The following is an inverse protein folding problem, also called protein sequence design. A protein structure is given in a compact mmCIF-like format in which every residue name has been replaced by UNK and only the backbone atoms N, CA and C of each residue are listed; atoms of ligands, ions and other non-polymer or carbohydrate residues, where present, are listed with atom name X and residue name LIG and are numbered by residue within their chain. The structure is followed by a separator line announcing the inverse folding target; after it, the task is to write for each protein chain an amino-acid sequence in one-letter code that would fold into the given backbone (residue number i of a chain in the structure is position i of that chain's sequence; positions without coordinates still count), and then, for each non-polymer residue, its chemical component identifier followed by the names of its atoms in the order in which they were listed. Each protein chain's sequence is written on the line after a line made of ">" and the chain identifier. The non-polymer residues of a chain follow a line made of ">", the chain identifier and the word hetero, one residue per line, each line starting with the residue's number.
data_IF_438675587395
#
_entry.id   IF_438675587395
#
_cell.length_a   1.000
_cell.length_b   1.000
_cell.length_c   1.000
_cell.angle_alpha   90.00
_cell.angle_beta   90.00
_cell.angle_gamma   90.00
#
_symmetry.space_group_name_H-M   'P 1'
#
loop_
_entity.id
_entity.type
_entity.pdbx_description
1 polymer ?
#
# COMPACT_ATOMS: atom_id res chain seq x y z
N UNK A 1 1.97 -46.31 -31.39
CA UNK A 1 1.43 -45.18 -31.12
C UNK A 1 1.84 -44.44 -32.64
N UNK A 2 0.99 -44.36 -33.67
CA UNK A 2 0.66 -44.76 -34.88
C UNK A 2 0.94 -43.16 -35.63
N UNK A 3 1.70 -43.16 -36.33
CA UNK A 3 1.88 -41.17 -37.17
C UNK A 3 0.92 -40.52 -37.37
N UNK A 4 -0.40 -41.66 -37.18
CA UNK A 4 -1.53 -40.51 -38.12
C UNK A 4 -1.79 -39.58 -36.41
N UNK A 5 -1.69 -39.94 -35.39
CA UNK A 5 -2.01 -39.54 -33.92
C UNK A 5 -0.81 -38.02 -33.94
N UNK A 6 0.22 -37.93 -35.06
CA UNK A 6 1.00 -36.80 -34.93
C UNK A 6 0.31 -35.84 -35.48
N UNK A 7 0.05 -36.17 -37.11
CA UNK A 7 -1.32 -35.69 -37.50
C UNK A 7 -2.25 -34.73 -37.33
N UNK A 8 -2.94 -35.40 -36.30
CA UNK A 8 -3.69 -35.15 -35.82
C UNK A 8 -3.89 -34.24 -34.66
N UNK A 9 -2.63 -34.64 -33.74
CA UNK A 9 -2.11 -33.02 -33.01
C UNK A 9 -2.05 -32.19 -33.62
N UNK A 10 -1.15 -32.26 -34.74
CA UNK A 10 -0.71 -31.11 -35.43
C UNK A 10 -1.70 -30.42 -36.24
N UNK A 11 -2.94 -30.63 -36.67
CA UNK A 11 -3.89 -30.31 -37.48
C UNK A 11 -4.67 -29.28 -36.01
N UNK A 12 -4.75 -29.71 -35.10
CA UNK A 12 -5.15 -29.21 -33.47
C UNK A 12 -4.53 -27.89 -33.41
N UNK A 13 -3.64 -27.84 -33.75
CA UNK A 13 -2.85 -26.54 -33.69
C UNK A 13 -2.34 -25.90 -34.56
N UNK A 14 -3.32 -25.80 -35.87
CA UNK A 14 -3.59 -25.37 -36.70
C UNK A 14 -3.64 -23.37 -36.27
N UNK A 15 -3.01 -22.97 -36.02
CA UNK A 15 -3.04 -21.57 -35.73
C UNK A 15 -2.99 -20.71 -37.08
N UNK A 16 -4.61 -20.18 -36.97
CA UNK A 16 -5.49 -19.56 -38.14
C UNK A 16 -3.71 -18.70 -38.84
N UNK A 17 -3.99 -17.65 -39.82
CA UNK A 17 -2.58 -17.23 -40.25
C UNK A 17 -3.27 -15.55 -40.27
N UNK A 18 -2.04 -15.52 -38.44
CA UNK A 18 -2.18 -14.26 -37.99
C UNK A 18 -1.01 -13.15 -38.80
N UNK A 19 -1.46 -12.12 -39.76
CA UNK A 19 -0.74 -11.38 -40.61
C UNK A 19 -0.05 -10.82 -39.32
N UNK A 20 1.40 -10.29 -39.24
CA UNK A 20 2.58 -9.60 -39.00
C UNK A 20 1.59 -8.93 -38.18
N UNK A 21 0.40 -7.57 -38.96
CA UNK A 21 -0.05 -6.93 -38.51
C UNK A 21 -0.46 -6.55 -37.35
N UNK A 22 -1.37 -7.83 -37.00
CA UNK A 22 -2.15 -8.46 -35.84
C UNK A 22 -1.40 -8.25 -34.75
N UNK A 23 -0.05 -8.76 -34.57
CA UNK A 23 0.81 -8.86 -33.72
C UNK A 23 1.11 -7.92 -32.90
N UNK A 24 1.59 -6.86 -33.65
CA UNK A 24 2.30 -5.73 -33.33
C UNK A 24 0.99 -4.67 -32.86
N UNK A 25 -0.07 -4.84 -32.95
CA UNK A 25 -1.32 -3.73 -32.32
C UNK A 25 -1.36 -4.39 -30.92
N UNK A 26 -1.17 -5.97 -30.71
CA UNK A 26 -1.53 -7.09 -29.48
C UNK A 26 -0.18 -6.55 -28.82
N UNK A 27 0.78 -6.77 -29.20
CA UNK A 27 2.39 -6.56 -28.51
C UNK A 27 2.44 -4.82 -27.59
N UNK A 28 1.81 -4.23 -28.00
CA UNK A 28 1.81 -2.84 -27.23
C UNK A 28 0.84 -2.66 -25.90
N UNK A 29 -0.07 -3.79 -25.39
CA UNK A 29 -0.77 -3.80 -24.29
C UNK A 29 -0.25 -4.65 -23.00
N UNK A 30 0.64 -5.37 -23.44
CA UNK A 30 0.93 -7.02 -22.55
C UNK A 30 1.79 -6.59 -21.27
N UNK A 31 2.41 -5.08 -21.56
CA UNK A 31 3.60 -5.03 -20.28
C UNK A 31 2.72 -3.82 -19.28
N UNK A 32 1.63 -3.63 -18.92
CA UNK A 32 0.94 -3.36 -17.69
C UNK A 32 -0.12 -4.25 -17.06
N UNK A 33 -0.63 -5.16 -17.94
CA UNK A 33 -1.43 -6.17 -17.01
C UNK A 33 -0.16 -6.91 -16.45
N UNK A 34 0.71 -7.62 -17.11
CA UNK A 34 1.93 -8.44 -16.33
C UNK A 34 2.67 -7.39 -15.38
N UNK A 35 2.47 -5.84 -15.39
CA UNK A 35 3.31 -5.82 -13.97
C UNK A 35 2.05 -5.66 -12.71
N UNK A 36 0.62 -5.72 -13.23
CA UNK A 36 -0.47 -5.37 -12.15
C UNK A 36 -0.48 -7.07 -11.52
N UNK A 37 -0.37 -8.19 -12.72
CA UNK A 37 -0.07 -9.74 -12.25
C UNK A 37 1.17 -9.72 -11.38
N UNK A 38 2.17 -9.44 -11.90
CA UNK A 38 3.51 -9.82 -10.79
C UNK A 38 3.38 -8.65 -9.32
N UNK A 39 2.48 -7.80 -9.22
CA UNK A 39 2.00 -7.35 -7.81
C UNK A 39 1.33 -7.99 -7.28
N UNK A 40 0.21 -9.16 -7.87
CA UNK A 40 -0.84 -9.22 -7.30
C UNK A 40 0.21 -10.63 -6.25
N UNK A 41 0.68 -11.46 -7.41
CA UNK A 41 1.99 -12.67 -7.12
C UNK A 41 2.27 -12.18 -5.53
N UNK A 42 3.25 -11.21 -5.51
CA UNK A 42 3.99 -10.43 -4.41
C UNK A 42 3.18 -10.20 -2.97
N UNK A 43 1.96 -9.92 -3.56
CA UNK A 43 1.22 -9.37 -2.66
C UNK A 43 0.94 -10.89 -1.58
N UNK A 44 0.10 -11.98 -2.55
CA UNK A 44 -0.61 -12.82 -2.14
C UNK A 44 0.61 -14.40 -1.66
N UNK A 45 1.78 -13.97 -2.36
CA UNK A 45 3.17 -15.06 -1.03
C UNK A 45 3.72 -13.88 -0.12
N UNK A 46 3.13 -12.70 0.10
CA UNK A 46 3.49 -12.02 0.96
C UNK A 46 2.53 -12.20 2.55
N UNK A 47 1.59 -12.26 2.09
CA UNK A 47 0.34 -12.54 2.82
C UNK A 47 0.44 -14.03 3.37
N UNK A 48 0.34 -14.92 2.52
CA UNK A 48 0.80 -15.97 2.73
C UNK A 48 1.95 -16.59 3.78
N UNK A 49 3.18 -15.79 3.61
CA UNK A 49 3.63 -15.90 4.55
C UNK A 49 3.68 -15.23 5.93
N UNK A 50 3.32 -13.82 6.05
CA UNK A 50 2.61 -13.95 7.22
C UNK A 50 1.90 -14.50 8.02
N UNK A 51 0.91 -14.99 7.50
CA UNK A 51 -0.07 -16.00 7.97
C UNK A 51 0.49 -17.22 8.16
N UNK A 52 1.03 -17.68 7.86
CA UNK A 52 1.80 -19.09 8.15
C UNK A 52 3.24 -18.75 9.14
N UNK A 53 3.81 -17.40 9.50
CA UNK A 53 4.36 -16.86 10.65
C UNK A 53 6.11 -17.22 9.88
N UNK A 54 5.87 -17.32 8.47
CA UNK A 54 6.83 -17.05 8.42
C UNK A 54 8.12 -15.33 7.43
N UNK A 55 8.18 -15.26 8.95
CA UNK A 55 8.36 -13.53 9.17
C UNK A 55 9.60 -13.34 8.14
N UNK A 56 10.79 -14.14 8.58
CA UNK A 56 11.91 -13.88 7.80
C UNK A 56 11.58 -13.56 6.15
N UNK A 57 11.00 -14.60 5.22
CA UNK A 57 10.71 -14.52 4.39
C UNK A 57 10.32 -13.21 3.85
N UNK A 58 8.99 -13.10 4.82
CA UNK A 58 7.75 -11.64 4.14
C UNK A 58 8.77 -10.34 4.16
N UNK A 59 9.78 -10.43 5.33
CA UNK A 59 10.80 -9.05 5.30
C UNK A 59 11.16 -8.88 3.85
N UNK A 60 11.78 -9.91 3.28
CA UNK A 60 12.92 -10.31 2.15
C UNK A 60 11.88 -9.72 0.68
N UNK A 61 10.56 -10.47 0.70
CA UNK A 61 9.69 -10.20 0.00
C UNK A 61 8.77 -8.40 -0.15
N UNK A 62 8.66 -7.99 0.94
CA UNK A 62 8.43 -6.80 1.39
C UNK A 62 9.45 -5.93 0.72
N UNK A 63 10.75 -6.15 0.80
CA UNK A 63 11.80 -5.53 -0.06
C UNK A 63 11.90 -5.31 -1.37
N UNK A 64 10.96 -5.89 -2.12
CA UNK A 64 10.71 -6.26 -3.53
C UNK A 64 9.27 -5.69 -3.85
N UNK A 65 7.97 -5.28 -3.42
CA UNK A 65 7.30 -4.81 -3.58
C UNK A 65 6.92 -3.41 -3.71
N UNK A 66 6.09 -2.43 -4.43
CA UNK A 66 6.37 -1.24 -4.69
C UNK A 66 5.35 -0.58 -3.28
N UNK A 67 4.24 -1.44 -2.74
CA UNK A 67 3.18 -1.13 -1.88
C UNK A 67 4.13 -1.15 -0.59
N UNK A 68 5.46 -1.46 -0.19
CA UNK A 68 5.83 -1.58 0.97
C UNK A 68 4.93 -1.29 2.29
N UNK A 69 5.40 0.16 2.17
CA UNK A 69 4.43 0.90 3.71
C UNK A 69 2.88 0.22 3.42
N UNK A 70 2.03 0.18 3.09
CA UNK A 70 0.76 -0.75 3.42
C UNK A 70 0.73 -1.55 3.60
N UNK A 71 1.74 -2.42 2.89
CA UNK A 71 2.06 -4.15 2.95
C UNK A 71 2.21 -4.78 4.62
N UNK A 72 3.44 -3.15 5.09
CA UNK A 72 3.85 -3.55 6.67
C UNK A 72 3.24 -3.47 7.60
N UNK A 73 1.88 -2.49 7.05
CA UNK A 73 0.84 -1.73 8.27
C UNK A 73 -0.23 -2.69 8.15
N UNK A 74 -0.44 -3.45 7.12
CA UNK A 74 -1.27 -4.99 6.88
C UNK A 74 -0.78 -6.13 7.52
N UNK A 75 0.31 -6.36 7.45
CA UNK A 75 1.06 -7.12 8.69
C UNK A 75 1.13 -6.99 9.71
N UNK A 76 1.30 -5.46 10.20
CA UNK A 76 1.09 -5.21 11.44
C UNK A 76 -0.41 -5.72 11.98
N UNK A 77 -1.36 -5.25 11.07
CA UNK A 77 -3.29 -5.53 11.72
C UNK A 77 -3.17 -7.07 12.13
N UNK A 78 -2.71 -7.63 10.91
CA UNK A 78 -3.04 -9.19 11.19
C UNK A 78 -2.29 -9.71 12.43
N UNK A 79 -1.05 -9.54 12.35
CA UNK A 79 -0.16 -9.71 13.52
C UNK A 79 -0.94 -9.21 14.88
N UNK A 80 -1.70 -8.49 15.06
CA UNK A 80 -2.50 -8.03 16.38
C UNK A 80 -3.44 -8.84 16.34
N UNK A 81 -4.48 -8.64 15.30
CA UNK A 81 -5.23 -9.99 15.30
C UNK A 81 -5.01 -11.17 15.77
N UNK A 82 -3.73 -12.04 15.24
CA UNK A 82 -3.42 -12.98 15.87
C UNK A 82 -3.50 -13.09 17.46
N UNK A 83 -2.94 -12.04 18.07
CA UNK A 83 -3.19 -12.29 19.43
C UNK A 83 -4.25 -11.99 20.01
N UNK A 84 -5.23 -12.37 19.35
CA UNK A 84 -6.44 -12.75 20.19
C UNK A 84 -6.87 -14.08 19.90
N UNK A 85 -6.33 -14.97 19.33
CA UNK A 85 -6.37 -16.29 19.90
C UNK A 85 -5.15 -16.86 19.79
N UNK A 86 -4.28 -16.58 20.44
CA UNK A 86 -3.34 -16.88 20.87
C UNK A 86 -3.32 -17.39 22.13
N UNK A 87 -3.01 -18.81 22.31
CA UNK A 87 -3.57 -19.62 24.17
C UNK A 87 -2.52 -18.67 25.14
N UNK A 88 -1.39 -18.42 25.18
CA UNK A 88 -0.69 -17.87 25.79
C UNK A 88 -0.32 -16.53 26.18
N UNK A 89 -0.01 -15.88 27.42
CA UNK A 89 0.95 -14.76 27.06
C UNK A 89 1.95 -14.77 26.47
N UNK A 90 2.97 -15.13 26.66
CA UNK A 90 4.19 -15.49 25.55
C UNK A 90 3.85 -15.27 24.35
N UNK A 91 2.67 -16.05 23.67
CA UNK A 91 2.59 -16.03 22.12
C UNK A 91 1.92 -14.77 21.80
N UNK A 92 1.26 -13.82 22.82
CA UNK A 92 0.76 -12.92 22.62
C UNK A 92 1.96 -11.85 22.43
N UNK A 93 2.87 -11.71 23.41
CA UNK A 93 4.23 -10.92 23.41
C UNK A 93 4.71 -10.94 22.58
N UNK A 94 5.32 -12.42 21.91
CA UNK A 94 6.04 -12.36 20.93
C UNK A 94 5.33 -11.78 19.45
N UNK A 95 3.99 -12.16 19.52
CA UNK A 95 3.01 -11.28 18.36
C UNK A 95 2.96 -10.39 18.65
N UNK A 96 2.95 -9.46 19.14
CA UNK A 96 3.06 -7.90 19.26
C UNK A 96 4.27 -6.95 19.41
N UNK A 97 5.70 -7.89 19.85
CA UNK A 97 6.71 -7.19 19.20
C UNK A 97 7.06 -7.35 17.82
N UNK A 98 6.14 -8.51 16.67
CA UNK A 98 6.63 -8.95 15.43
C UNK A 98 6.08 -7.96 14.62
N UNK A 99 4.25 -7.55 15.17
CA UNK A 99 3.81 -6.39 14.73
C UNK A 99 4.20 -5.19 14.79
N UNK A 100 4.98 -4.75 16.02
CA UNK A 100 6.10 -3.61 15.98
C UNK A 100 6.77 -3.63 15.52
N UNK A 101 7.40 -4.52 15.05
CA UNK A 101 9.04 -4.70 14.25
C UNK A 101 8.50 -3.97 12.38
N UNK A 102 7.16 -4.80 12.65
CA UNK A 102 6.34 -4.32 10.82
C UNK A 102 6.18 -2.65 10.65
N UNK A 103 5.36 -2.69 11.63
CA UNK A 103 5.49 -0.97 12.19
C UNK A 103 6.85 -0.06 11.85
N UNK A 104 7.51 -0.47 12.36
CA UNK A 104 9.03 -0.11 12.50
C UNK A 104 9.73 0.13 11.37
N UNK A 105 9.19 -0.86 10.78
CA UNK A 105 9.79 -0.98 9.12
C UNK A 105 8.87 -0.31 8.26
N UNK A 106 7.74 -0.20 8.11
CA UNK A 106 6.50 1.50 7.89
C UNK A 106 7.62 2.54 8.23
N UNK A 107 7.79 2.44 9.33
CA UNK A 107 8.28 3.81 9.76
C UNK A 107 9.39 4.75 9.12
N UNK A 108 10.40 3.70 9.15
CA UNK A 108 11.64 4.07 8.45
C UNK A 108 11.68 3.89 7.27
N UNK A 109 10.93 3.45 6.48
CA UNK A 109 10.74 3.43 4.66
C UNK A 109 10.14 4.87 4.10
N UNK A 110 8.79 5.14 5.32
CA UNK A 110 8.29 6.83 5.44
C UNK A 110 9.18 7.66 5.32
N UNK A 111 10.21 7.44 6.69
CA UNK A 111 10.89 8.69 6.98
C UNK A 111 12.46 8.82 5.86
N UNK A 112 12.84 7.33 5.07
CA UNK A 112 13.64 7.79 4.17
C UNK A 112 13.14 8.38 3.10
N UNK A 113 11.59 8.07 3.00
CA UNK A 113 11.06 8.75 1.43
C UNK A 113 10.99 10.25 1.82
N UNK A 114 10.74 10.63 2.89
CA UNK A 114 10.29 11.80 3.27
C UNK A 114 11.36 12.94 3.28
N UNK A 115 12.57 12.15 3.92
CA UNK A 115 14.02 13.16 3.50
C UNK A 115 13.95 13.24 2.00
N UNK A 116 14.13 12.12 1.38
CA UNK A 116 13.94 12.31 -0.40
C UNK A 116 13.30 13.16 -0.83
N UNK A 117 12.08 13.30 -0.80
CA UNK A 117 11.26 14.06 -1.52
C UNK A 117 9.74 14.39 -0.43
N UNK A 118 9.81 15.40 0.64
CA UNK A 118 8.54 15.70 1.17
C UNK A 118 6.79 15.39 0.99
N UNK A 119 7.26 15.93 -0.48
CA UNK A 119 5.66 16.12 -1.40
C UNK A 119 4.87 14.77 -1.94
N UNK A 120 6.24 14.08 -2.63
CA UNK A 120 6.28 12.45 -3.13
C UNK A 120 5.82 11.92 -1.44
N UNK A 121 5.99 11.80 -1.10
CA UNK A 121 5.91 11.12 0.33
C UNK A 121 4.16 11.17 0.60
N UNK A 122 3.90 12.51 0.59
CA UNK A 122 2.61 12.93 1.55
C UNK A 122 1.42 12.48 0.26
N UNK A 123 1.63 12.64 -0.73
CA UNK A 123 1.20 11.93 -1.92
C UNK A 123 0.94 10.55 -2.15
N UNK A 124 2.04 9.66 -1.65
CA UNK A 124 2.18 8.18 -1.53
C UNK A 124 1.39 7.75 -0.81
N UNK A 125 1.13 8.42 0.49
CA UNK A 125 0.57 8.20 1.85
C UNK A 125 -0.85 7.83 1.67
N UNK A 126 -1.47 9.21 0.93
CA UNK A 126 -2.73 9.29 0.66
C UNK A 126 -3.21 8.65 -0.84
N UNK A 127 -2.56 8.28 -1.70
CA UNK A 127 -2.81 7.28 -3.13
C UNK A 127 -3.39 5.66 -2.29
N UNK A 128 -4.54 5.96 -2.87
CA UNK A 128 -4.94 4.83 -2.78
C UNK A 128 -4.60 3.74 -3.77
N UNK A 129 -4.56 2.19 -2.80
CA UNK A 129 -3.96 1.52 -3.59
C UNK A 129 -5.13 0.10 -3.82
N UNK A 130 -4.89 -0.17 -5.45
CA UNK A 130 -5.49 -1.06 -6.01
C UNK A 130 -5.50 -2.36 -5.71
N UNK A 131 -4.44 -2.41 -5.21
CA UNK A 131 -4.10 -4.15 -4.82
C UNK A 131 -4.45 -4.05 -3.59
N UNK A 132 -5.12 -3.35 -2.67
CA UNK A 132 -5.90 -3.96 -1.23
C UNK A 132 -7.20 -2.73 -1.20
N UNK A 133 -8.03 -3.44 -2.48
CA UNK A 133 -9.29 -2.57 -2.50
C UNK A 133 -9.53 -1.11 -2.60
N UNK A 134 -8.18 -0.61 -3.16
CA UNK A 134 -8.11 1.18 -2.78
C UNK A 134 -8.40 1.68 -1.43
N UNK A 135 -7.83 0.99 -0.45
CA UNK A 135 -7.32 1.74 0.53
C UNK A 135 -6.15 2.29 0.82
N UNK A 136 -6.10 3.39 1.33
CA UNK A 136 -5.06 4.22 1.67
C UNK A 136 -3.91 3.91 2.85
N UNK A 137 -2.55 4.19 3.15
CA UNK A 137 -1.63 3.90 3.81
C UNK A 137 -2.09 4.46 5.24
N UNK A 138 -3.17 5.55 5.43
CA UNK A 138 -3.32 6.26 6.45
C UNK A 138 -4.96 5.46 7.43
N UNK A 139 -5.49 5.57 6.22
CA UNK A 139 -6.69 4.58 6.34
C UNK A 139 -6.39 3.10 7.04
N UNK A 140 -5.13 2.51 6.87
CA UNK A 140 -4.75 1.31 6.74
C UNK A 140 -4.03 1.05 8.45
N UNK A 141 -2.69 2.62 8.54
CA UNK A 141 -2.81 2.65 9.93
C UNK A 141 -3.52 3.09 10.86
N UNK A 142 -4.74 3.81 10.91
CA UNK A 142 -6.00 3.56 11.37
C UNK A 142 -6.71 2.47 11.94
N UNK A 143 -7.05 1.47 11.13
CA UNK A 143 -7.69 0.34 11.07
C UNK A 143 -6.93 -0.54 11.44
N UNK A 144 -4.71 -0.56 12.04
CA UNK A 144 -4.03 -1.32 12.64
C UNK A 144 -3.44 -0.45 13.74
N UNK A 145 -4.34 0.21 14.45
CA UNK A 145 -3.67 1.23 15.89
C UNK A 145 -2.50 0.90 15.82
N UNK A 146 -1.93 1.79 14.88
CA UNK A 146 -0.37 1.92 14.57
C UNK A 146 0.17 3.46 14.59
N UNK A 147 -0.14 3.32 15.88
CA UNK A 147 0.06 4.85 16.58
C UNK A 147 1.75 5.39 16.32
N UNK A 148 2.60 4.93 16.08
CA UNK A 148 4.16 5.09 16.06
C UNK A 148 3.82 6.03 15.04
N UNK A 149 3.26 5.16 13.62
CA UNK A 149 3.34 5.14 12.44
C UNK A 149 3.11 6.97 12.20
N UNK A 150 0.88 6.57 12.63
CA UNK A 150 0.92 8.12 12.54
C UNK A 150 1.34 9.44 13.63
N UNK A 151 2.22 8.84 14.32
CA UNK A 151 2.75 10.09 15.13
C UNK A 151 4.45 10.83 14.47
N UNK A 152 4.81 10.22 12.87
CA UNK A 152 5.60 10.36 12.48
C UNK A 152 5.47 11.83 11.89
N UNK A 153 6.66 12.41 11.67
CA UNK A 153 7.00 14.08 10.90
C UNK A 153 6.37 14.13 9.34
N UNK A 154 6.41 12.87 8.92
CA UNK A 154 5.87 12.42 7.43
C UNK A 154 4.23 12.92 7.56
N UNK A 155 3.18 11.97 8.58
CA UNK A 155 1.92 11.94 8.46
C UNK A 155 1.20 13.43 9.70
N UNK A 156 2.44 13.58 10.16
CA UNK A 156 2.00 15.25 10.85
C UNK A 156 2.14 16.45 9.84
N UNK A 157 3.05 16.38 8.70
CA UNK A 157 3.05 17.42 7.57
C UNK A 157 2.07 17.17 6.28
N UNK A 158 1.61 15.91 6.67
CA UNK A 158 0.63 15.40 5.62
C UNK A 158 -1.16 16.27 5.63
N UNK A 159 -0.81 15.77 7.60
CA UNK A 159 -2.23 16.40 8.04
C UNK A 159 -2.23 17.68 8.09
N UNK A 160 -1.25 18.42 8.26
CA UNK A 160 -1.12 19.92 8.16
C UNK A 160 -1.04 20.25 6.65
N UNK A 161 -0.69 19.43 5.87
CA UNK A 161 -1.14 20.25 4.27
C UNK A 161 -2.77 20.13 4.16
N UNK A 162 -3.13 18.67 4.26
CA UNK A 162 -4.61 18.68 4.46
C UNK A 162 -5.22 19.54 4.60
N UNK A 163 -5.01 20.27 6.22
CA UNK A 163 -5.59 20.85 7.10
C UNK A 163 -5.28 22.40 6.09
N UNK A 164 -4.31 23.18 5.50
CA UNK A 164 -4.03 24.13 5.25
C UNK A 164 -4.53 24.21 3.95
N UNK A 165 -4.21 23.17 3.10
CA UNK A 165 -4.98 22.92 2.02
C UNK A 165 -5.34 24.32 0.98
N UNK A 166 -6.16 25.32 1.87
CA UNK A 166 -7.15 26.75 1.08
C UNK A 166 -6.78 26.98 1.63
N UNK A 167 -5.86 27.63 3.04
CA UNK A 167 -5.61 28.67 3.32
C UNK A 167 -3.73 29.10 3.89
N UNK A 168 -3.23 30.00 3.42
CA UNK A 168 -2.10 30.24 3.66
C UNK A 168 -1.92 30.37 4.86
N UNK A 169 -1.03 29.66 6.06
CA UNK A 169 -0.60 29.40 7.28
C UNK A 169 -0.54 31.16 8.00
N UNK A 170 -0.03 32.12 7.15
CA UNK A 170 1.19 32.91 7.38
C UNK A 170 0.54 34.24 7.41
N UNK A 171 -0.99 34.54 6.85
CA UNK A 171 -1.72 35.53 6.91
C UNK A 171 -2.81 35.57 7.51
N UNK A 172 -3.43 34.67 7.88
CA UNK A 172 -5.13 34.95 8.01
C UNK A 172 -5.81 34.16 9.25
N UNK A 173 -4.47 34.10 10.17
CA UNK A 173 -4.83 33.71 11.78
C UNK A 173 -5.54 34.65 12.50
N UNK A 174 -5.18 36.04 12.28
CA UNK A 174 -5.58 37.28 13.02
C UNK A 174 -7.01 37.76 11.93
N UNK A 175 -6.79 37.43 10.44
CA UNK A 175 -7.87 37.83 9.68
C UNK A 175 -9.24 37.05 10.22
N UNK A 176 -9.28 35.56 9.60
CA UNK A 176 -10.14 34.64 10.54
C UNK A 176 -10.65 35.15 11.40
N UNK A 177 -10.31 35.18 12.72
CA UNK A 177 -10.82 36.00 13.68
C UNK A 177 -11.43 37.15 13.99
N UNK A 178 -10.72 38.09 12.94
CA UNK A 178 -11.43 39.55 12.65
C UNK A 178 -12.92 38.85 12.08
N UNK A 179 -12.32 38.07 10.98
CA UNK A 179 -14.13 37.94 9.46
C UNK A 179 -14.79 37.50 10.50
N UNK A 180 -14.76 36.41 11.34
CA UNK A 180 -15.57 35.80 12.28
C UNK A 180 -16.15 36.34 13.67
N UNK A 181 -15.82 37.46 13.98
CA UNK A 181 -15.81 38.67 14.79
C UNK A 181 -17.11 39.81 14.04
N UNK A 182 -16.43 40.23 13.01
CA UNK A 182 -17.34 41.02 12.10
C UNK A 182 -18.62 40.21 11.71
N UNK A 183 -18.53 39.32 11.06
CA UNK A 183 -19.92 38.33 10.72
C UNK A 183 -20.81 38.57 11.62
N UNK A 184 -20.46 38.12 13.02
CA UNK A 184 -21.07 37.84 13.87
C UNK A 184 -21.82 39.33 14.62
N UNK A 185 -21.23 39.87 14.51
CA UNK A 185 -22.01 42.00 14.46
C UNK A 185 -22.86 42.47 13.52
N UNK A 186 -22.66 41.75 12.60
CA UNK A 186 -23.86 42.42 11.27
C UNK A 186 -25.03 41.50 11.04
N UNK A 187 -25.42 40.45 12.13
CA UNK A 187 -26.95 39.93 12.66
C UNK A 187 -27.45 40.51 14.04
N UNK A 188 -26.78 41.42 14.41
CA UNK A 188 -27.59 42.27 15.62
C UNK A 188 -27.87 43.71 14.69
#
# INVERSE_FOLDING_TARGET
>A
MTDDDQIRLALRWSIPNITEDQLLTSTMDWNDSNKEDVELIYRDIFLWCVLTYRLAMAKIILGQMKTRICSALIASKILKSLTYYAPDHESKERLRSEANIFETYAIEFVRCSYVYNKQQTCELIIRQIKLYENITCLQMAIAGDNKKFLNEDACQALLTNIWYDKIDPIQERSRLVINLLTMGVSQL
#
